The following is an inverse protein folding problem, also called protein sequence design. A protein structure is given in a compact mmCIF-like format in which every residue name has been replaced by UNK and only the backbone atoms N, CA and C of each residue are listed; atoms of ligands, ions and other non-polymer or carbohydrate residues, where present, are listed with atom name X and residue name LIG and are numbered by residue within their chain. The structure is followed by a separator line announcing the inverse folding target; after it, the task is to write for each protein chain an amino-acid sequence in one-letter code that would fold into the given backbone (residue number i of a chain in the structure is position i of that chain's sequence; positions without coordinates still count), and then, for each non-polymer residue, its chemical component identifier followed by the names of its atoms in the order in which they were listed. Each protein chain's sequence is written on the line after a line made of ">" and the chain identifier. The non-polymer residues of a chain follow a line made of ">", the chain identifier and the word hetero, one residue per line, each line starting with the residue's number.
data_IF_083816114450
#
_entry.id   IF_083816114450
#
_cell.length_a   1.000
_cell.length_b   1.000
_cell.length_c   1.000
_cell.angle_alpha   90.00
_cell.angle_beta   90.00
_cell.angle_gamma   90.00
#
_symmetry.space_group_name_H-M   'P 1'
#
loop_
_entity.id
_entity.type
_entity.pdbx_description
1 polymer ?
#
# COMPACT_ATOMS: atom_id res chain seq x y z
N UNK A 1 21.07 74.06 -7.35
CA UNK A 1 19.82 73.74 -7.65
C UNK A 1 19.75 72.39 -8.55
N UNK A 2 19.36 71.56 -7.64
CA UNK A 2 18.76 71.07 -6.34
C UNK A 2 19.54 69.94 -6.49
N UNK A 3 20.31 69.23 -5.49
CA UNK A 3 20.21 67.66 -4.36
C UNK A 3 19.23 67.77 -3.61
N UNK A 4 17.63 67.36 -4.30
CA UNK A 4 16.54 67.29 -3.81
C UNK A 4 15.74 66.32 -4.73
N UNK A 5 16.28 64.96 -4.68
CA UNK A 5 14.96 63.74 -5.16
C UNK A 5 15.82 62.46 -4.75
N UNK A 6 16.05 62.35 -3.50
CA UNK A 6 16.26 61.11 -2.68
C UNK A 6 14.20 61.32 -1.98
N UNK A 7 13.81 60.13 -2.42
CA UNK A 7 12.77 59.65 -1.24
C UNK A 7 11.69 58.34 -1.58
N UNK A 8 11.99 57.63 -0.91
CA UNK A 8 11.01 56.35 -0.82
C UNK A 8 9.77 56.10 -1.64
N UNK A 9 10.11 54.67 -2.60
CA UNK A 9 8.78 53.66 -2.66
C UNK A 9 9.33 52.53 -3.03
N UNK A 10 10.15 52.02 -1.44
CA UNK A 10 9.92 50.64 -0.91
C UNK A 10 9.15 50.48 -0.76
N UNK A 11 7.76 50.47 -1.39
CA UNK A 11 6.89 49.53 -1.05
C UNK A 11 7.34 47.97 -0.46
N UNK A 12 7.85 47.99 0.61
CA UNK A 12 7.61 46.95 1.47
C UNK A 12 6.21 46.12 1.76
N UNK A 13 6.01 45.39 1.22
CA UNK A 13 5.11 44.27 0.82
C UNK A 13 5.41 43.33 1.77
N UNK A 14 5.43 44.16 3.29
CA UNK A 14 5.10 43.59 4.61
C UNK A 14 3.57 42.43 4.45
N UNK A 15 3.45 41.66 3.72
CA UNK A 15 2.34 40.64 4.04
C UNK A 15 2.61 40.18 5.24
N UNK A 16 1.48 41.05 6.38
CA UNK A 16 1.33 40.25 7.49
C UNK A 16 0.40 39.32 7.03
N UNK A 17 0.97 38.08 7.21
CA UNK A 17 -0.01 37.23 7.14
C UNK A 17 -0.57 36.51 8.53
N UNK A 18 -1.92 36.77 7.81
CA UNK A 18 -3.02 37.07 9.14
C UNK A 18 -2.65 35.24 9.43
N UNK A 19 -2.75 35.06 10.40
CA UNK A 19 -2.73 33.51 10.80
C UNK A 19 -4.93 33.11 10.45
N UNK A 20 -4.51 31.78 9.53
CA UNK A 20 -5.74 32.05 8.92
C UNK A 20 -5.75 30.39 9.46
N UNK A 21 -6.94 30.17 10.41
CA UNK A 21 -7.51 28.98 11.02
C UNK A 21 -7.69 27.90 9.78
N UNK A 22 -8.29 26.38 9.99
CA UNK A 22 -8.54 25.09 9.33
C UNK A 22 -9.49 26.06 8.58
N UNK A 23 -10.41 26.68 9.71
CA UNK A 23 -11.95 26.34 8.80
C UNK A 23 -11.89 27.33 8.36
N UNK A 24 -11.43 28.66 8.21
CA UNK A 24 -11.46 29.89 7.43
C UNK A 24 -10.85 29.52 6.27
N UNK A 25 -9.69 28.37 5.98
CA UNK A 25 -8.66 28.40 4.64
C UNK A 25 -9.98 27.34 4.13
N UNK A 26 -10.62 26.32 4.93
CA UNK A 26 -11.76 25.91 3.95
C UNK A 26 -13.06 26.73 3.57
N UNK A 27 -13.84 27.17 4.35
CA UNK A 27 -14.38 28.34 3.91
C UNK A 27 -14.58 29.18 2.73
N UNK A 28 -13.41 29.65 2.60
CA UNK A 28 -12.66 30.32 1.31
C UNK A 28 -12.55 29.77 0.05
N UNK A 29 -12.74 28.05 0.38
CA UNK A 29 -12.69 27.45 -1.03
C UNK A 29 -14.54 27.26 -1.38
N UNK A 30 -14.74 27.68 -2.63
CA UNK A 30 -16.59 26.78 -2.47
C UNK A 30 -16.80 25.33 -2.63
N UNK A 31 -15.68 24.92 -3.25
CA UNK A 31 -15.32 23.55 -3.13
C UNK A 31 -15.03 22.86 -2.58
N UNK A 32 -14.60 23.10 -0.86
CA UNK A 32 -14.85 22.53 0.01
C UNK A 32 -15.57 22.51 1.05
N UNK A 33 -17.11 23.17 1.02
CA UNK A 33 -18.01 22.36 1.67
C UNK A 33 -18.72 21.58 2.11
N UNK A 34 -18.56 20.48 1.48
CA UNK A 34 -18.65 19.40 1.66
C UNK A 34 -17.77 18.56 2.71
N UNK A 35 -16.82 18.66 2.60
CA UNK A 35 -15.26 18.03 3.25
C UNK A 35 -15.74 19.11 4.93
N UNK A 36 -15.71 20.21 5.08
CA UNK A 36 -15.89 21.08 6.30
C UNK A 36 -17.14 20.65 6.42
N UNK A 37 -17.99 20.56 6.03
CA UNK A 37 -19.50 20.22 6.92
C UNK A 37 -19.70 18.75 7.42
N UNK A 38 -18.26 17.85 6.80
CA UNK A 38 -18.11 16.56 7.49
C UNK A 38 -17.32 16.48 8.65
N UNK A 39 -16.49 17.62 8.03
CA UNK A 39 -15.39 17.59 9.63
C UNK A 39 -15.94 18.29 11.12
N UNK A 40 -16.98 18.76 10.89
CA UNK A 40 -17.83 19.07 11.83
C UNK A 40 -18.99 18.07 12.26
N UNK A 41 -19.79 17.83 11.12
CA UNK A 41 -20.53 16.30 11.98
C UNK A 41 -20.25 15.37 12.66
N UNK A 42 -18.55 14.98 12.61
CA UNK A 42 -18.03 14.27 13.29
C UNK A 42 -16.82 14.56 14.14
N UNK A 43 -17.25 15.97 14.25
CA UNK A 43 -16.38 16.79 15.38
C UNK A 43 -14.53 16.66 15.35
N UNK A 44 -14.64 16.39 14.22
CA UNK A 44 -12.61 16.63 13.31
C UNK A 44 -12.26 17.83 13.27
N UNK A 45 -12.95 18.92 12.81
CA UNK A 45 -12.42 20.10 12.83
C UNK A 45 -11.31 20.87 13.40
N UNK A 46 -11.76 20.85 15.09
CA UNK A 46 -11.08 21.22 16.11
C UNK A 46 -10.09 20.54 15.94
N UNK A 47 -9.96 18.97 16.13
CA UNK A 47 -8.79 17.96 15.86
C UNK A 47 -7.77 18.38 15.43
N UNK A 48 -8.63 18.19 14.00
CA UNK A 48 -7.40 18.73 12.68
C UNK A 48 -6.55 20.12 12.95
N UNK A 49 -7.41 21.08 13.19
CA UNK A 49 -6.95 22.67 13.71
C UNK A 49 -5.85 22.40 14.37
N UNK A 50 -5.72 21.39 15.29
CA UNK A 50 -4.80 21.41 16.82
C UNK A 50 -4.12 20.83 15.94
N UNK A 51 -4.18 20.16 15.78
CA UNK A 51 -2.39 19.62 14.58
C UNK A 51 -1.56 20.84 14.12
N UNK A 52 0.55 20.08 14.17
CA UNK A 52 0.96 20.89 13.83
C UNK A 52 1.79 20.12 12.72
N UNK A 53 2.41 20.75 11.48
CA UNK A 53 3.08 20.22 11.02
C UNK A 53 2.28 19.35 10.19
N UNK A 54 1.03 19.67 9.81
CA UNK A 54 0.36 18.69 8.70
C UNK A 54 0.08 19.19 7.07
N UNK A 55 0.01 18.54 6.74
CA UNK A 55 -1.00 18.34 5.10
C UNK A 55 -2.50 17.68 5.06
N UNK A 56 -3.33 18.24 4.53
CA UNK A 56 -4.87 18.40 4.54
C UNK A 56 -5.03 18.06 3.10
N UNK A 57 -5.64 16.52 2.47
CA UNK A 57 -6.18 16.47 1.64
C UNK A 57 -7.61 16.62 1.53
N UNK A 58 -8.14 17.57 1.20
CA UNK A 58 -9.48 17.83 1.08
C UNK A 58 -9.92 17.96 -0.12
N UNK A 59 -10.40 16.54 -0.04
CA UNK A 59 -12.10 16.26 -1.90
C UNK A 59 -12.80 17.38 -1.36
N UNK A 60 -12.96 17.71 -3.04
CA UNK A 60 -13.94 18.80 -3.38
C UNK A 60 -15.18 17.95 -3.81
N UNK A 61 -16.31 18.81 -3.41
CA UNK A 61 -17.85 18.54 -3.53
C UNK A 61 -18.02 17.81 -4.96
N UNK A 62 -17.40 18.13 -6.02
CA UNK A 62 -17.39 17.43 -6.72
C UNK A 62 -17.02 15.43 -6.52
N UNK A 63 -15.65 15.32 -5.89
CA UNK A 63 -15.38 14.32 -5.49
C UNK A 63 -15.96 13.41 -4.99
N UNK A 64 -16.52 14.28 -3.69
CA UNK A 64 -18.08 13.64 -3.08
C UNK A 64 -19.38 13.09 -3.68
N UNK A 65 -19.81 13.90 -5.15
CA UNK A 65 -20.56 13.23 -5.59
C UNK A 65 -20.72 12.45 -6.57
N UNK A 66 -19.08 12.52 -6.64
CA UNK A 66 -18.72 11.35 -7.72
C UNK A 66 -18.69 9.70 -6.98
N UNK A 67 -18.38 10.22 -5.53
CA UNK A 67 -17.81 8.68 -4.64
C UNK A 67 -19.76 8.57 -4.45
N UNK A 68 -20.54 9.39 -4.27
CA UNK A 68 -21.99 9.16 -4.04
C UNK A 68 -22.70 8.72 -5.26
N UNK A 69 -22.20 8.24 -6.40
CA UNK A 69 -22.33 7.75 -7.69
C UNK A 69 -22.21 6.60 -7.54
N UNK A 70 -21.27 5.85 -6.66
CA UNK A 70 -20.83 4.13 -6.52
C UNK A 70 -21.74 4.02 -5.27
N UNK A 71 -22.21 4.38 -4.64
CA UNK A 71 -23.39 4.17 -3.64
C UNK A 71 -22.90 4.65 -2.46
N UNK A 72 -22.01 5.11 -2.39
CA UNK A 72 -20.89 5.67 -0.63
C UNK A 72 -21.16 6.58 -0.12
N UNK A 73 -21.19 6.86 1.00
CA UNK A 73 -21.57 8.49 1.25
C UNK A 73 -20.83 8.61 2.62
N UNK A 74 -19.85 9.29 2.82
CA UNK A 74 -19.42 9.42 4.43
C UNK A 74 -19.93 9.50 5.46
N UNK A 75 -21.57 10.66 5.54
CA UNK A 75 -22.68 11.32 6.17
C UNK A 75 -23.39 9.77 6.73
N UNK A 76 -23.50 9.27 5.81
CA UNK A 76 -24.21 7.97 6.88
C UNK A 76 -23.70 6.67 6.76
N UNK A 77 -22.09 6.65 6.91
CA UNK A 77 -21.47 5.22 7.72
C UNK A 77 -21.27 5.65 9.03
N UNK A 78 -21.33 4.85 9.65
CA UNK A 78 -21.27 4.95 11.40
C UNK A 78 -20.20 5.64 11.66
N UNK A 79 -20.31 6.48 12.85
CA UNK A 79 -19.27 7.60 13.08
C UNK A 79 -18.26 7.26 13.58
N UNK A 80 -17.58 6.39 13.81
CA UNK A 80 -16.06 5.86 14.21
C UNK A 80 -15.50 5.06 12.87
N UNK A 81 -16.46 4.58 11.84
CA UNK A 81 -16.07 4.38 10.33
C UNK A 81 -15.63 5.89 9.27
N UNK A 82 -16.38 6.92 10.09
CA UNK A 82 -16.29 8.35 8.84
C UNK A 82 -15.40 8.90 9.50
N UNK A 83 -14.95 8.81 10.77
CA UNK A 83 -14.17 9.75 11.62
C UNK A 83 -12.76 9.03 11.46
N UNK A 84 -12.01 7.46 10.91
CA UNK A 84 -11.40 7.15 10.22
C UNK A 84 -11.26 7.80 8.51
N UNK A 85 -12.04 7.26 8.23
CA UNK A 85 -12.04 7.89 6.92
C UNK A 85 -11.62 9.36 6.58
N UNK A 86 -12.35 10.09 7.12
CA UNK A 86 -11.47 11.75 7.27
C UNK A 86 -10.21 11.65 8.25
N UNK A 87 -9.64 11.18 8.79
CA UNK A 87 -8.16 11.11 9.15
C UNK A 87 -7.55 10.55 8.66
N UNK A 88 -8.10 9.61 7.08
CA UNK A 88 -6.65 9.48 6.52
C UNK A 88 -6.17 10.52 5.19
N UNK A 89 -7.04 11.01 5.62
CA UNK A 89 -6.81 12.76 4.79
C UNK A 89 -5.98 13.94 5.30
N UNK A 90 -5.59 13.61 6.81
CA UNK A 90 -4.76 14.76 7.57
C UNK A 90 -3.17 13.83 7.67
N UNK A 91 -2.51 14.38 6.98
CA UNK A 91 -0.90 13.40 6.62
C UNK A 91 0.07 14.27 7.80
N UNK A 92 0.58 13.36 8.45
CA UNK A 92 2.05 14.55 9.37
C UNK A 92 3.07 14.34 7.97
N UNK A 93 3.38 15.84 8.56
CA UNK A 93 4.71 16.41 7.91
C UNK A 93 3.44 17.83 6.92
N UNK A 94 4.32 19.10 6.44
CA UNK A 94 3.72 19.45 5.71
C UNK A 94 4.50 19.30 3.93
N UNK A 95 3.65 19.23 3.43
CA UNK A 95 4.48 19.22 1.67
C UNK A 95 3.33 19.65 0.72
N UNK A 96 4.40 20.77 0.37
CA UNK A 96 4.20 21.55 -0.66
C UNK A 96 4.57 21.04 -2.00
N UNK A 97 3.82 21.60 -2.73
CA UNK A 97 3.94 20.78 -4.60
C UNK A 97 5.61 21.08 -4.59
N UNK A 98 5.83 22.13 -4.46
CA UNK A 98 7.31 22.10 -4.56
C UNK A 98 8.13 21.30 -4.25
N UNK A 99 8.25 20.83 -3.02
CA UNK A 99 9.30 20.04 -2.38
C UNK A 99 8.78 18.37 -2.78
N UNK A 100 7.59 18.54 -3.18
CA UNK A 100 7.84 16.75 -4.09
C UNK A 100 8.34 16.91 -5.51
N UNK A 101 8.82 15.67 -5.50
CA UNK A 101 9.80 14.91 -6.45
C UNK A 101 9.01 14.76 -7.94
N UNK A 102 9.45 14.85 -8.83
CA UNK A 102 8.66 15.15 -10.29
C UNK A 102 8.58 13.80 -10.89
N UNK A 103 7.89 13.39 -11.42
CA UNK A 103 7.31 12.02 -11.92
C UNK A 103 7.21 10.88 -11.27
N UNK A 104 7.82 9.63 -11.22
CA UNK A 104 7.50 8.25 -10.96
C UNK A 104 8.34 8.32 -9.47
N UNK A 105 9.00 8.85 -8.68
CA UNK A 105 9.21 9.17 -7.52
C UNK A 105 8.10 9.79 -6.28
N UNK A 106 7.70 8.94 -5.45
CA UNK A 106 6.68 9.46 -4.68
C UNK A 106 7.12 9.40 -3.38
N UNK A 107 6.88 10.15 -2.29
CA UNK A 107 7.33 10.21 -0.98
C UNK A 107 5.82 9.67 -0.61
N UNK A 108 6.31 8.52 0.47
CA UNK A 108 5.32 8.10 0.98
C UNK A 108 5.25 8.33 2.64
N UNK A 109 4.18 8.91 2.59
CA UNK A 109 4.12 9.09 4.13
C UNK A 109 2.66 8.81 4.32
N UNK A 110 2.52 9.01 6.15
CA UNK A 110 1.85 8.55 6.89
C UNK A 110 0.60 9.28 7.15
N UNK A 111 -0.92 9.00 7.21
CA UNK A 111 -1.89 9.64 7.73
C UNK A 111 -2.25 9.83 9.17
N UNK A 112 -2.78 10.56 9.91
CA UNK A 112 -3.70 10.75 11.29
C UNK A 112 -4.27 9.21 11.84
N UNK A 113 -4.98 8.35 10.30
CA UNK A 113 -5.50 7.20 10.75
C UNK A 113 -4.22 6.56 11.02
N UNK A 114 -5.34 5.94 12.33
CA UNK A 114 -4.13 4.63 13.13
C UNK A 114 -5.25 3.55 13.48
N UNK A 115 -4.66 2.28 14.21
CA UNK A 115 -5.03 1.22 14.16
C UNK A 115 -5.62 2.08 15.38
N UNK A 116 -7.34 0.66 16.05
CA UNK A 116 -7.23 -0.63 14.72
C UNK A 116 -8.57 -0.42 13.92
N UNK A 117 -8.92 0.98 13.77
CA UNK A 117 -9.98 1.18 12.68
C UNK A 117 -9.73 1.49 11.53
N UNK A 118 -10.02 0.48 10.54
CA UNK A 118 -9.44 0.46 8.79
C UNK A 118 -8.32 0.47 8.49
N UNK A 119 -6.98 0.30 9.53
CA UNK A 119 -5.47 0.23 9.19
C UNK A 119 -5.22 -0.70 10.48
N UNK A 120 -4.09 -1.50 10.08
CA UNK A 120 -3.39 -2.31 11.21
C UNK A 120 -1.99 -1.90 11.16
N UNK A 121 -1.77 -0.64 10.72
CA UNK A 121 -0.15 0.13 10.43
C UNK A 121 0.26 1.45 12.00
N UNK A 122 0.86 1.06 12.38
CA UNK A 122 1.35 1.58 13.71
C UNK A 122 1.31 3.07 13.78
N UNK A 123 2.32 3.44 12.38
CA UNK A 123 2.25 4.72 12.41
C UNK A 123 1.13 5.27 11.28
N UNK A 124 0.14 4.39 10.99
CA UNK A 124 -0.76 5.49 10.47
C UNK A 124 -1.07 5.04 8.58
N UNK A 125 -2.13 4.92 8.47
CA UNK A 125 -2.38 4.34 7.09
C UNK A 125 -1.63 5.00 6.21
N UNK A 126 -0.72 4.67 4.89
CA UNK A 126 0.09 5.28 4.39
C UNK A 126 -0.51 5.92 2.93
N UNK A 127 -0.41 7.50 2.53
CA UNK A 127 -0.45 8.04 1.27
C UNK A 127 0.56 7.96 0.43
N UNK A 128 0.95 7.81 -1.04
CA UNK A 128 2.06 8.08 -1.70
C UNK A 128 1.94 9.61 -2.44
N UNK A 129 2.73 11.06 -2.22
CA UNK A 129 2.51 12.38 -2.45
C UNK A 129 3.75 12.69 -3.85
N UNK A 130 3.56 12.72 -4.55
CA UNK A 130 4.55 13.32 -5.84
C UNK A 130 3.67 14.21 -6.57
N UNK A 131 5.04 15.13 -7.57
CA UNK A 131 4.86 15.86 -8.10
C UNK A 131 3.89 16.20 -9.82
N UNK A 132 2.73 16.37 -10.29
CA UNK A 132 2.72 16.44 -11.40
C UNK A 132 3.19 17.24 -12.37
N UNK A 133 2.74 17.18 -14.04
CA UNK A 133 3.57 17.84 -14.80
C UNK A 133 3.92 19.62 -14.35
N UNK A 134 2.66 20.14 -14.15
CA UNK A 134 1.55 21.12 -13.87
C UNK A 134 2.08 21.69 -12.50
N UNK A 135 3.18 21.23 -11.56
CA UNK A 135 2.89 21.58 -10.43
C UNK A 135 1.80 21.27 -9.33
N UNK A 136 1.16 20.53 -9.99
CA UNK A 136 0.15 20.08 -8.99
C UNK A 136 0.48 18.64 -8.07
N UNK A 137 0.06 18.81 -6.95
CA UNK A 137 0.18 17.38 -5.74
C UNK A 137 -0.65 17.00 -6.78
N UNK A 138 -0.16 15.32 -6.42
CA UNK A 138 -0.25 14.00 -6.97
C UNK A 138 -0.32 13.20 -5.84
N UNK A 139 -1.37 11.93 -5.24
CA UNK A 139 -1.78 11.34 -4.61
C UNK A 139 -1.78 10.21 -5.15
N UNK A 140 -1.16 9.07 -4.45
CA UNK A 140 -1.96 7.89 -5.13
C UNK A 140 -2.03 7.28 -3.25
N UNK A 141 -2.73 6.47 -3.09
CA UNK A 141 -4.05 5.93 -1.58
C UNK A 141 -3.75 4.10 -2.39
N UNK A 142 -4.59 3.76 -1.77
CA UNK A 142 -5.03 2.26 -1.48
C UNK A 142 -4.96 1.53 -3.09
N UNK A 143 -5.05 0.41 -3.43
CA UNK A 143 -5.32 0.21 -4.26
C UNK A 143 -4.84 0.96 -5.84
N UNK A 144 -3.72 1.56 -5.22
CA UNK A 144 -3.17 2.23 -6.76
C UNK A 144 -4.11 3.59 -7.12
N UNK A 145 -5.23 4.20 -6.24
CA UNK A 145 -6.05 4.87 -7.12
C UNK A 145 -5.24 6.58 -6.79
N UNK A 146 -5.12 7.16 -8.43
CA UNK A 146 -4.47 8.21 -8.27
C UNK A 146 -5.24 9.11 -8.42
N UNK A 147 -4.89 10.54 -7.42
CA UNK A 147 -5.98 11.59 -7.24
C UNK A 147 -4.72 13.00 -7.42
N UNK A 148 -5.24 13.85 -8.20
CA UNK A 148 -4.95 15.01 -8.80
C UNK A 148 -5.32 16.05 -7.65
N UNK A 149 -4.92 17.40 -7.60
CA UNK A 149 -5.61 18.88 -7.01
C UNK A 149 -6.40 19.43 -7.95
N UNK A 150 -7.31 20.10 -7.92
CA UNK A 150 -7.50 21.38 -8.18
C UNK A 150 -7.08 22.55 -7.65
N UNK A 151 -6.69 22.42 -5.81
CA UNK A 151 -5.98 23.34 -6.23
C UNK A 151 -4.99 23.13 -5.01
N UNK A 152 -3.69 23.56 -5.01
CA UNK A 152 -2.51 23.37 -3.81
C UNK A 152 -2.33 24.16 -3.10
N UNK A 153 -1.22 23.80 -2.42
CA UNK A 153 -0.81 24.64 -1.57
C UNK A 153 -1.73 25.71 -0.55
N UNK A 154 -2.28 25.56 -0.48
CA UNK A 154 -3.34 26.38 0.30
C UNK A 154 -2.88 26.56 2.17
N UNK A 155 -2.24 27.58 2.42
CA UNK A 155 -1.82 27.78 3.79
C UNK A 155 -2.77 27.95 4.66
N UNK A 156 -2.20 27.67 5.85
CA UNK A 156 -3.12 27.60 7.18
C UNK A 156 -2.40 27.48 8.47
N UNK A 157 -2.84 27.77 9.47
CA UNK A 157 -1.75 27.84 11.32
C UNK A 157 -1.60 26.69 11.04
N UNK A 158 -1.71 25.83 10.82
CA UNK A 158 -0.99 24.16 11.57
C UNK A 158 -0.24 23.64 10.12
N UNK A 159 -0.28 24.42 8.33
CA UNK A 159 0.22 23.20 7.39
C UNK A 159 -0.22 23.59 6.45
N UNK A 160 -0.78 22.75 4.99
CA UNK A 160 -1.31 23.36 4.15
C UNK A 160 -2.53 22.36 3.92
N UNK A 161 -3.65 22.97 2.99
CA UNK A 161 -4.21 21.82 1.91
C UNK A 161 -4.12 22.01 0.80
N UNK A 162 -4.36 20.52 0.20
CA UNK A 162 -4.59 20.27 -1.16
C UNK A 162 -6.07 19.62 -1.70
N UNK A 163 -6.66 20.52 -1.99
CA UNK A 163 -8.11 20.63 -2.89
C UNK A 163 -7.78 19.11 -3.81
N UNK A 164 -8.64 17.76 -3.24
CA UNK A 164 -8.52 16.66 -4.29
C UNK A 164 -9.61 17.13 -4.95
N UNK A 165 -9.42 16.68 -6.59
CA UNK A 165 -10.01 15.86 -7.03
C UNK A 165 -11.09 14.50 -7.37
N UNK A 166 -10.34 14.06 -6.47
CA UNK A 166 -11.22 12.87 -6.82
C UNK A 166 -10.98 12.53 -4.86
N UNK A 167 -11.85 10.86 -4.49
CA UNK A 167 -11.85 10.57 -3.37
C UNK A 167 -10.96 9.85 -3.14
N UNK A 168 -9.97 10.04 -2.11
CA UNK A 168 -8.86 8.31 -1.52
C UNK A 168 -9.63 7.49 -1.37
N UNK A 169 -9.13 6.30 -1.58
CA UNK A 169 -9.13 4.65 -1.17
C UNK A 169 -8.17 4.53 -0.32
N UNK A 170 -8.80 3.72 1.02
CA UNK A 170 -8.07 3.31 2.23
C UNK A 170 -7.27 1.91 1.11
N UNK A 171 -6.17 1.95 2.15
CA UNK A 171 -4.93 0.32 1.36
C UNK A 171 -5.77 -0.26 1.98
N UNK A 172 -5.73 -1.79 1.32
CA UNK A 172 -6.68 -3.11 1.30
C UNK A 172 -5.70 -4.10 1.71
N UNK A 173 -5.86 -5.14 2.39
CA UNK A 173 -5.97 -6.40 2.18
C UNK A 173 -5.02 -6.96 0.79
N UNK A 174 -4.10 -7.87 1.57
CA UNK A 174 -2.62 -8.65 0.58
C UNK A 174 -3.73 -9.16 -0.90
N UNK A 175 -4.83 -9.47 -0.33
CA UNK A 175 -5.57 -10.44 -1.29
C UNK A 175 -5.85 -9.61 -2.46
N UNK A 176 -6.66 -8.76 -2.61
CA UNK A 176 -7.30 -7.85 -3.09
C UNK A 176 -6.31 -6.49 -4.24
N UNK A 177 -5.11 -6.48 -3.11
CA UNK A 177 -4.13 -5.60 -3.38
C UNK A 177 -3.50 -6.50 -4.84
N UNK A 178 -3.17 -7.68 -4.50
CA UNK A 178 -2.57 -8.62 -4.98
C UNK A 178 -3.59 -9.01 -6.53
N UNK A 179 -4.89 -9.25 -6.38
CA UNK A 179 -5.85 -8.96 -7.42
C UNK A 179 -6.10 -8.18 -8.51
N UNK A 180 -6.29 -6.94 -7.89
CA UNK A 180 -5.78 -5.93 -8.93
C UNK A 180 -4.72 -5.20 -9.45
N UNK A 181 -3.44 -6.05 -9.04
CA UNK A 181 -2.07 -5.88 -9.72
C UNK A 181 -1.87 -7.62 -10.58
N UNK A 182 -2.93 -7.94 -10.70
CA UNK A 182 -2.60 -8.79 -11.61
C UNK A 182 -1.64 -10.39 -10.96
N UNK A 183 -1.13 -10.16 -9.63
CA UNK A 183 -0.65 -11.15 -8.73
C UNK A 183 -1.09 -12.37 -8.50
N UNK A 184 -1.98 -13.12 -9.06
CA UNK A 184 -3.19 -14.16 -9.06
C UNK A 184 -2.12 -15.66 -9.05
N UNK A 185 -0.75 -15.90 -10.19
CA UNK A 185 -0.07 -16.99 -8.99
C UNK A 185 0.49 -16.86 -7.88
N UNK A 186 0.86 -15.90 -7.26
CA UNK A 186 1.08 -16.27 -5.68
C UNK A 186 0.31 -16.27 -5.04
N UNK A 187 -1.02 -15.53 -5.58
CA UNK A 187 -1.91 -15.21 -4.48
C UNK A 187 -2.65 -16.83 -4.52
N UNK A 188 -2.75 -17.79 -5.51
CA UNK A 188 -3.63 -18.91 -5.48
C UNK A 188 -2.59 -19.75 -4.74
N UNK A 189 -1.02 -19.65 -4.60
CA UNK A 189 -0.31 -20.06 -3.98
C UNK A 189 -0.69 -20.13 -2.28
N UNK A 190 -1.12 -18.71 -1.55
CA UNK A 190 -1.20 -18.60 -0.37
C UNK A 190 -2.43 -19.39 -0.01
N UNK A 191 -3.75 -18.67 -0.87
CA UNK A 191 -4.63 -19.46 -1.01
C UNK A 191 -4.55 -21.04 -0.65
N UNK A 192 -3.94 -21.62 -1.66
CA UNK A 192 -3.99 -23.39 -1.50
C UNK A 192 -2.92 -23.67 -0.44
N UNK A 193 -2.18 -23.00 0.34
CA UNK A 193 -1.55 -23.25 1.50
C UNK A 193 -2.10 -22.77 2.70
N UNK A 194 -3.69 -22.18 2.89
CA UNK A 194 -4.53 -22.02 3.63
C UNK A 194 -3.63 -20.84 4.51
N UNK A 195 -2.67 -19.49 3.84
CA UNK A 195 -2.41 -18.93 4.49
C UNK A 195 -2.69 -17.55 4.19
N UNK A 196 -4.28 -17.11 3.81
CA UNK A 196 -4.81 -16.39 3.52
C UNK A 196 -5.25 -15.32 5.38
N UNK A 197 -5.19 -16.04 6.04
CA UNK A 197 -5.85 -15.32 7.49
C UNK A 197 -4.26 -15.17 8.16
N UNK A 198 -3.52 -15.59 8.02
CA UNK A 198 -2.02 -15.38 8.57
C UNK A 198 -1.51 -13.94 8.11
N UNK A 199 -1.30 -13.81 6.51
CA UNK A 199 -1.36 -12.56 6.18
C UNK A 199 -2.10 -11.68 6.46
N UNK A 200 -2.78 -11.47 5.59
CA UNK A 200 -3.68 -10.95 6.14
C UNK A 200 -4.37 -9.97 7.59
N UNK A 201 -3.95 -11.04 8.64
CA UNK A 201 -3.64 -10.46 10.31
C UNK A 201 -2.53 -9.76 10.70
N UNK A 202 -1.46 -9.90 9.28
CA UNK A 202 -0.36 -8.86 10.16
C UNK A 202 -0.54 -7.73 10.15
N UNK A 203 0.11 -7.01 11.22
CA UNK A 203 -0.04 -5.93 11.68
C UNK A 203 1.72 -5.12 11.34
N UNK A 204 2.07 -4.02 10.64
CA UNK A 204 3.39 -3.14 10.55
C UNK A 204 4.34 -4.51 9.33
N UNK A 205 3.53 -4.92 8.42
CA UNK A 205 4.24 -5.81 7.48
C UNK A 205 5.05 -5.47 5.72
N UNK A 206 6.02 -6.03 5.64
CA UNK A 206 6.48 -5.99 4.50
C UNK A 206 6.38 -7.80 3.28
N UNK A 207 5.82 -7.64 2.38
CA UNK A 207 5.15 -8.54 1.53
C UNK A 207 5.95 -8.32 0.47
N UNK A 208 6.85 -9.54 0.18
CA UNK A 208 7.45 -9.32 -1.16
C UNK A 208 6.88 -10.62 -1.77
N UNK A 209 6.21 -10.19 -3.29
CA UNK A 209 5.24 -10.96 -3.88
C UNK A 209 6.30 -10.72 -5.60
N UNK A 210 6.56 -12.49 -5.65
CA UNK A 210 7.20 -12.98 -7.19
C UNK A 210 5.75 -12.14 -8.37
N UNK A 211 6.46 -11.70 -9.36
CA UNK A 211 5.60 -11.48 -10.48
C UNK A 211 5.20 -12.47 -10.90
N UNK A 212 4.12 -12.82 -11.65
CA UNK A 212 4.07 -14.34 -12.45
C UNK A 212 4.75 -14.71 -13.04
N UNK A 213 5.87 -13.40 -13.59
CA UNK A 213 7.11 -14.19 -14.72
C UNK A 213 7.62 -14.57 -13.93
N UNK A 214 8.48 -14.32 -12.81
CA UNK A 214 9.00 -14.91 -11.81
C UNK A 214 8.80 -16.53 -11.01
N UNK A 215 7.75 -16.67 -11.27
CA UNK A 215 6.75 -18.00 -10.54
C UNK A 215 6.70 -18.94 -11.95
N UNK A 216 6.69 -18.49 -12.85
CA UNK A 216 6.98 -19.52 -14.11
C UNK A 216 8.24 -20.10 -13.95
N UNK A 217 8.89 -19.74 -13.85
CA UNK A 217 10.44 -20.59 -13.77
C UNK A 217 10.61 -21.61 -12.94
N UNK A 218 10.29 -21.37 -11.85
CA UNK A 218 9.95 -22.38 -10.45
C UNK A 218 8.77 -23.03 -10.88
N UNK A 219 7.89 -23.45 -11.52
CA UNK A 219 6.80 -24.25 -11.53
C UNK A 219 6.74 -25.71 -10.90
N UNK A 220 7.89 -26.02 -11.39
CA UNK A 220 8.68 -27.57 -11.55
C UNK A 220 9.13 -27.97 -9.80
N UNK A 221 10.01 -26.82 -9.57
CA UNK A 221 10.15 -27.00 -8.02
C UNK A 221 9.01 -26.83 -7.04
N UNK A 222 7.99 -25.97 -7.77
CA UNK A 222 6.69 -26.17 -6.56
C UNK A 222 5.96 -27.42 -6.46
N UNK A 223 5.87 -27.74 -7.83
CA UNK A 223 5.16 -29.15 -8.14
C UNK A 223 5.81 -30.22 -7.02
N UNK A 224 7.26 -30.15 -6.52
CA UNK A 224 8.19 -31.09 -6.01
C UNK A 224 7.49 -30.66 -4.37
N UNK A 225 7.47 -29.75 -3.96
CA UNK A 225 7.32 -29.01 -2.67
C UNK A 225 6.39 -29.68 -1.70
N UNK A 226 6.59 -30.25 -0.61
CA UNK A 226 5.29 -30.80 0.32
C UNK A 226 4.06 -29.69 0.44
N UNK A 227 3.09 -29.19 1.01
CA UNK A 227 2.53 -28.55 1.41
C UNK A 227 2.78 -27.59 2.64
N UNK A 228 3.86 -28.06 3.48
CA UNK A 228 4.11 -27.47 4.51
C UNK A 228 5.69 -26.70 3.86
N UNK A 229 6.46 -27.51 3.01
CA UNK A 229 7.42 -27.20 2.54
C UNK A 229 7.20 -25.32 1.60
N UNK A 230 5.40 -25.41 0.96
CA UNK A 230 5.13 -24.47 0.55
C UNK A 230 5.06 -23.69 1.05
N UNK A 231 4.50 -23.72 2.49
CA UNK A 231 4.02 -23.02 3.72
C UNK A 231 5.19 -22.32 3.78
N UNK A 232 6.30 -22.76 4.30
CA UNK A 232 7.95 -21.99 4.22
C UNK A 232 8.09 -21.21 3.45
N UNK A 233 8.36 -21.81 2.00
CA UNK A 233 8.30 -20.36 0.61
C UNK A 233 7.65 -19.24 0.81
N UNK A 234 6.77 -19.53 1.43
CA UNK A 234 5.90 -18.34 1.25
C UNK A 234 5.67 -17.75 2.16
N UNK A 235 6.04 -17.98 3.69
CA UNK A 235 6.54 -17.34 4.64
C UNK A 235 7.58 -16.50 4.80
N UNK A 236 8.65 -16.95 3.85
CA UNK A 236 10.11 -16.59 3.59
C UNK A 236 9.83 -15.61 2.60
N UNK A 237 8.79 -14.60 2.26
CA UNK A 237 8.51 -13.43 1.18
C UNK A 237 7.65 -12.53 2.38
N UNK A 238 7.99 -12.79 4.03
CA UNK A 238 7.01 -12.24 4.70
C UNK A 238 7.90 -11.71 5.79
N UNK A 239 8.09 -10.12 5.51
CA UNK A 239 8.68 -9.69 7.16
C UNK A 239 7.90 -8.80 7.69
N UNK A 240 7.58 -9.50 8.91
CA UNK A 240 6.80 -9.30 10.31
C UNK A 240 7.42 -8.28 11.03
N UNK A 241 6.67 -6.82 11.46
CA UNK A 241 6.80 -5.82 12.29
C UNK A 241 7.80 -4.81 11.65
N UNK A 242 8.12 -4.59 10.39
CA UNK A 242 8.56 -3.64 9.82
C UNK A 242 7.97 -3.34 8.01
N UNK A 243 7.67 -1.85 8.42
CA UNK A 243 7.33 -1.31 6.80
C UNK A 243 8.32 -0.51 6.00
N UNK A 244 8.99 -1.14 5.11
CA UNK A 244 10.32 -0.98 4.43
C UNK A 244 9.48 -0.41 3.46
N UNK A 245 9.56 0.42 3.07
CA UNK A 245 8.45 1.42 1.73
C UNK A 245 10.57 1.93 1.51
N UNK A 246 10.20 1.88 -0.15
CA UNK A 246 11.76 2.39 -0.69
C UNK A 246 12.34 3.42 -0.03
N UNK A 247 11.78 4.48 -0.34
CA UNK A 247 12.47 6.09 0.09
C UNK A 247 12.92 5.82 1.31
N UNK A 248 12.54 5.10 2.46
CA UNK A 248 13.51 5.22 3.50
C UNK A 248 13.93 3.66 4.07
N UNK A 249 14.44 2.86 2.52
CA UNK A 249 15.40 1.91 3.08
C UNK A 249 16.52 2.45 3.34
N UNK A 250 17.70 1.73 4.44
CA UNK A 250 19.23 2.54 3.99
C UNK A 250 20.06 2.37 3.23
N UNK A 251 20.90 3.32 2.77
CA UNK A 251 21.51 2.42 1.95
C UNK A 251 22.47 1.47 2.17
N UNK A 252 23.01 0.41 1.33
CA UNK A 252 23.72 -0.74 2.03
C UNK A 252 22.88 -2.04 1.94
N UNK A 253 23.67 -2.82 2.94
CA UNK A 253 22.88 -3.76 3.23
C UNK A 253 22.61 -4.27 4.40
N UNK A 254 21.32 -4.82 4.83
CA UNK A 254 20.43 -4.49 5.74
C UNK A 254 19.54 -6.06 5.90
N UNK A 255 19.56 -6.84 7.13
CA UNK A 255 18.83 -8.07 7.41
C UNK A 255 18.03 -7.98 8.15
N UNK A 256 16.77 -8.32 7.77
CA UNK A 256 15.62 -8.50 8.46
C UNK A 256 14.72 -9.94 8.14
N UNK A 257 14.13 -10.25 10.18
CA UNK A 257 13.98 -11.66 9.86
C UNK A 257 12.24 -11.81 9.13
N UNK A 258 12.06 -13.29 8.17
CA UNK A 258 11.00 -12.85 7.83
C UNK A 258 9.86 -14.54 9.17
N UNK A 259 8.97 -14.20 7.78
CA UNK A 259 7.93 -14.86 8.80
C UNK A 259 8.02 -16.63 9.21
N UNK A 260 9.02 -16.62 8.18
CA UNK A 260 9.65 -18.13 8.02
C UNK A 260 10.52 -18.82 9.69
N UNK A 261 11.39 -17.19 9.64
CA UNK A 261 12.31 -17.69 11.04
C UNK A 261 14.04 -17.30 10.71
N UNK A 262 14.14 -17.67 9.41
CA UNK A 262 15.11 -17.32 8.71
C UNK A 262 15.16 -15.76 8.13
N UNK A 263 16.21 -14.94 7.98
CA UNK A 263 16.39 -13.62 7.42
C UNK A 263 16.50 -13.83 6.32
N UNK A 264 16.42 -12.53 5.55
CA UNK A 264 16.63 -12.55 3.96
C UNK A 264 17.75 -10.66 3.74
N UNK A 265 18.52 -10.76 3.10
CA UNK A 265 19.49 -9.47 2.96
C UNK A 265 18.79 -8.90 1.99
N UNK A 266 18.01 -7.43 2.45
CA UNK A 266 17.88 -6.25 1.62
C UNK A 266 18.83 -5.20 1.67
N UNK A 267 19.07 -5.23 -0.05
CA UNK A 267 20.19 -3.86 -0.27
C UNK A 267 20.06 -3.14 -1.18
N UNK A 268 19.91 -1.86 -0.76
CA UNK A 268 19.52 -0.45 -1.46
C UNK A 268 21.06 0.08 -2.53
N UNK A 269 20.99 -0.25 -3.66
CA UNK A 269 21.67 0.19 -4.18
C UNK A 269 21.51 1.69 -4.99
N UNK A 270 23.10 2.44 -5.30
CA UNK A 270 22.74 3.90 -5.54
C UNK A 270 21.99 4.92 -6.43
N UNK A 271 21.85 3.53 -7.33
CA UNK A 271 21.05 4.19 -8.77
C UNK A 271 20.02 2.83 -9.31
N UNK A 272 20.25 2.07 -8.95
CA UNK A 272 19.60 0.66 -9.53
C UNK A 272 18.51 0.33 -8.85
N UNK A 273 17.74 1.40 -7.75
CA UNK A 273 16.48 0.70 -7.10
C UNK A 273 17.10 -0.53 -5.62
N UNK A 274 16.42 -1.36 -5.29
CA UNK A 274 16.86 -2.19 -4.31
C UNK A 274 16.68 -3.52 -4.40
N UNK A 275 17.04 -4.63 -3.73
CA UNK A 275 16.75 -6.06 -4.13
C UNK A 275 16.95 -6.72 -2.58
N UNK A 276 16.27 -7.81 -2.86
CA UNK A 276 16.08 -8.67 -1.56
C UNK A 276 17.03 -10.27 -2.17
N UNK A 277 17.73 -10.59 -1.06
CA UNK A 277 18.58 -11.77 -1.34
C UNK A 277 19.07 -12.11 -3.28
N UNK A 278 19.08 -10.76 -3.18
CA UNK A 278 19.96 -10.54 -5.08
C UNK A 278 18.99 -10.33 -5.75
N UNK A 279 17.87 -10.78 -5.90
CA UNK A 279 16.27 -10.74 -6.57
C UNK A 279 15.97 -9.58 -6.63
N UNK A 280 15.72 -8.55 -7.38
CA UNK A 280 15.40 -7.32 -7.50
C UNK A 280 13.98 -7.04 -7.35
N UNK A 281 14.18 -5.98 -6.88
CA UNK A 281 12.38 -5.44 -6.59
C UNK A 281 11.96 -4.49 -8.39
N UNK A 282 11.22 -5.35 -8.68
CA UNK A 282 10.34 -4.57 -10.12
C UNK A 282 9.46 -3.31 -9.80
N UNK A 283 8.55 -3.15 -8.40
CA UNK A 283 7.89 -2.27 -8.19
C UNK A 283 7.97 -2.40 -6.92
N UNK A 284 8.07 -1.41 -6.03
CA UNK A 284 7.95 -0.87 -4.83
C UNK A 284 6.28 0.23 -4.07
N UNK A 285 6.37 -0.21 -2.89
CA UNK A 285 4.98 0.65 -2.34
C UNK A 285 3.95 0.26 -2.55
N UNK A 286 3.63 -0.83 -2.65
CA UNK A 286 1.87 -0.90 -2.99
C UNK A 286 1.58 -1.34 -1.29
N UNK A 287 0.81 0.03 -1.08
CA UNK A 287 -0.04 0.12 -0.07
C UNK A 287 -1.07 -0.49 0.72
N UNK A 288 -0.77 -1.94 1.30
CA UNK A 288 -1.55 -2.45 2.33
C UNK A 288 -2.08 -1.82 3.90
N UNK A 289 -3.22 -2.47 4.21
CA UNK A 289 -3.94 -2.33 5.31
C UNK A 289 -3.09 -2.52 6.39
N UNK A 290 -2.43 -3.91 6.41
CA UNK A 290 -1.67 -4.03 7.57
C UNK A 290 -0.06 -3.90 7.31
N UNK A 291 0.23 -2.77 6.26
CA UNK A 291 1.56 -2.25 5.93
C UNK A 291 1.83 -2.12 4.67
N UNK A 292 2.90 -2.93 3.56
CA UNK A 292 3.63 -2.89 2.26
C UNK A 292 3.15 -4.29 1.62
N UNK A 293 3.40 -4.14 0.74
CA UNK A 293 4.06 -4.81 -0.20
C UNK A 293 4.94 -4.40 -1.68
N UNK A 294 5.90 -5.54 -1.94
CA UNK A 294 6.84 -4.92 -3.23
C UNK A 294 6.87 -6.48 -4.07
N UNK A 295 6.86 -6.25 -5.24
CA UNK A 295 7.02 -7.11 -6.37
C UNK A 295 8.30 -7.16 -6.57
N UNK A 296 8.66 -8.70 -6.88
CA UNK A 296 9.91 -9.34 -7.16
C UNK A 296 10.15 -10.23 -8.12
N UNK A 297 11.06 -9.80 -8.97
CA UNK A 297 11.85 -10.42 -10.06
C UNK A 297 12.26 -12.20 -9.84
N UNK A 298 11.67 -12.98 -8.80
CA UNK A 298 12.43 -14.33 -8.34
C UNK A 298 11.42 -14.60 -7.25
N UNK A 299 11.87 -15.96 -6.75
CA UNK A 299 11.19 -16.85 -5.58
C UNK A 299 12.88 -16.83 -4.87
N UNK A 300 11.94 -16.34 -3.69
CA UNK A 300 12.41 -16.67 -2.28
C UNK A 300 12.49 -17.66 -1.93
N UNK A 301 13.65 -18.30 -1.43
CA UNK A 301 13.32 -20.08 -0.91
C UNK A 301 14.16 -20.04 0.37
N UNK A 302 13.86 -20.14 1.40
CA UNK A 302 14.89 -20.80 2.34
C UNK A 302 15.23 -22.36 2.09
N UNK A 303 16.78 -22.08 3.41
CA UNK A 303 17.38 -23.50 3.07
C UNK A 303 16.65 -24.28 3.44
N UNK A 304 15.68 -24.20 4.43
CA UNK A 304 14.86 -25.11 5.67
C UNK A 304 14.10 -25.94 4.66
N UNK A 305 13.35 -25.27 3.70
CA UNK A 305 12.62 -25.77 2.67
C UNK A 305 13.45 -27.04 2.10
N UNK A 306 14.57 -27.40 1.73
CA UNK A 306 15.27 -28.57 1.07
C UNK A 306 15.61 -29.06 2.14
N UNK A 307 16.04 -28.83 3.71
CA UNK A 307 16.00 -29.82 4.45
C UNK A 307 15.20 -30.95 5.20
N UNK A 308 13.94 -30.63 5.27
CA UNK A 308 12.82 -31.60 5.64
C UNK A 308 12.85 -33.12 4.80
N UNK A 309 13.58 -33.21 4.05
CA UNK A 309 13.76 -34.24 3.17
C UNK A 309 14.66 -35.11 2.91
N UNK A 310 15.86 -34.61 4.05
CA UNK A 310 17.38 -35.42 4.86
C UNK A 310 16.94 -36.24 6.14
N UNK A 311 16.21 -37.41 6.47
CA UNK A 311 16.42 -38.14 7.10
C UNK A 311 17.24 -39.06 6.34
N UNK A 312 19.11 -38.28 6.63
CA UNK A 312 20.10 -39.40 6.08
C UNK A 312 20.06 -40.52 7.11
N UNK A 313 20.40 -41.75 6.74
CA UNK A 313 21.15 -42.93 7.37
C UNK A 313 22.29 -42.41 6.63
N UNK A 314 23.40 -42.30 7.92
CA UNK A 314 25.05 -41.79 7.80
C UNK A 314 25.15 -43.19 7.15
N UNK A 315 25.67 -42.73 6.13
CA UNK A 315 26.97 -43.38 5.03
C UNK A 315 27.02 -44.06 3.93
N UNK A 316 27.41 -42.75 3.02
CA UNK A 316 28.28 -42.85 1.51
C UNK A 316 28.62 -42.54 1.18
N UNK A 317 30.49 -42.31 0.82
CA UNK A 317 31.44 -41.83 0.31
C UNK A 317 31.64 -41.30 -1.09
N UNK A 318 32.01 -39.83 -0.79
CA UNK A 318 32.10 -39.33 -2.16
C UNK A 318 33.12 -39.67 -3.12
N UNK A 319 33.53 -40.88 -3.25
CA UNK A 319 35.17 -41.02 -4.08
C UNK A 319 34.80 -41.50 -5.36
N UNK A 320 33.85 -41.62 -6.28
CA UNK A 320 33.35 -42.75 -7.46
C UNK A 320 32.85 -41.70 -8.64
N UNK A 321 32.91 -40.67 -8.91
CA UNK A 321 32.49 -40.43 -9.70
C UNK A 321 33.59 -39.24 -10.68
N UNK A 322 34.56 -40.07 -11.12
CA UNK A 322 34.92 -39.53 -12.72
C UNK A 322 35.26 -40.43 -13.78
N UNK A 323 34.68 -40.25 -15.03
CA UNK A 323 34.89 -40.05 -15.97
C UNK A 323 33.23 -40.51 -16.68
N UNK A 324 33.50 -39.51 -17.65
CA UNK A 324 32.80 -39.36 -18.73
C UNK A 324 33.85 -39.16 -19.89
N UNK A 325 33.97 -39.73 -21.69
CA UNK A 325 34.70 -39.51 -22.07
C UNK A 325 33.79 -38.19 -23.42
N UNK A 326 34.71 -37.85 -23.59
CA UNK A 326 34.42 -36.72 -25.14
C UNK A 326 34.15 -37.42 -26.02
N UNK A 327 33.07 -37.03 -26.93
CA UNK A 327 32.78 -37.12 -28.51
C UNK A 327 31.24 -37.03 -28.69
N UNK A 328 31.01 -36.03 -29.21
CA UNK A 328 29.93 -35.91 -30.04
C UNK A 328 28.82 -34.56 -29.85
N UNK A 329 29.15 -33.87 -30.95
CA UNK A 329 28.66 -32.49 -31.57
C UNK A 329 27.78 -32.74 -32.93
N UNK A 330 26.81 -32.48 -32.75
CA UNK A 330 25.54 -31.71 -33.23
C UNK A 330 25.05 -33.22 -34.68
N UNK A 331 23.77 -32.82 -34.46
CA UNK A 331 22.85 -32.64 -35.78
C UNK A 331 21.04 -33.28 -35.03
N UNK A 332 20.56 -31.92 -35.32
CA UNK A 332 19.32 -31.56 -36.03
C UNK A 332 18.68 -30.53 -35.79
N UNK A 333 19.13 -29.25 -36.20
CA UNK A 333 18.07 -28.19 -36.66
C UNK A 333 16.90 -28.46 -37.77
N UNK A 334 15.91 -27.88 -38.10
CA UNK A 334 14.91 -27.76 -39.22
C UNK A 334 13.69 -29.13 -38.65
N UNK A 335 12.89 -28.93 -38.04
CA UNK A 335 11.22 -28.57 -39.13
C UNK A 335 10.31 -28.06 -38.05
N UNK A 336 9.26 -27.35 -38.39
CA UNK A 336 7.97 -26.79 -37.94
C UNK A 336 8.19 -25.34 -37.33
N UNK A 337 8.15 -24.76 -38.95
CA UNK A 337 7.74 -23.06 -39.28
C UNK A 337 6.04 -23.30 -39.11
N UNK A 338 5.28 -22.00 -39.05
CA UNK A 338 5.77 -20.24 -39.07
C UNK A 338 4.65 -19.71 -38.76
N UNK A 339 4.23 -18.51 -38.40
CA UNK A 339 3.21 -17.34 -38.73
C UNK A 339 2.40 -17.15 -37.66
N UNK A 340 2.56 -16.17 -37.22
CA UNK A 340 1.13 -15.07 -36.68
C UNK A 340 1.91 -13.83 -36.90
N UNK A 341 1.40 -12.78 -37.17
CA UNK A 341 1.62 -11.32 -37.59
C UNK A 341 1.02 -10.73 -36.33
N UNK A 342 2.16 -9.56 -35.22
CA UNK A 342 1.42 -8.77 -34.50
C UNK A 342 1.30 -7.23 -35.14
N UNK A 343 0.30 -6.98 -35.93
CA UNK A 343 -0.49 -5.77 -36.02
C UNK A 343 -1.15 -4.97 -34.29
N UNK A 344 -1.08 -3.98 -34.51
CA UNK A 344 -0.91 -3.00 -33.12
C UNK A 344 -2.58 -2.56 -32.79
N UNK A 345 -2.38 -2.39 -31.92
CA UNK A 345 -3.83 -1.04 -31.30
C UNK A 345 -4.01 -0.68 -29.83
N UNK A 346 -3.48 0.17 -29.43
CA UNK A 346 -3.94 0.76 -27.97
C UNK A 346 -5.39 0.54 -27.70
N UNK A 347 -5.25 0.24 -26.38
CA UNK A 347 -6.40 0.13 -25.89
C UNK A 347 -6.72 0.25 -24.37
N UNK A 348 -7.23 1.72 -24.32
CA UNK A 348 -7.75 2.32 -23.03
C UNK A 348 -8.49 1.76 -21.95
N UNK A 349 -7.92 1.37 -20.75
CA UNK A 349 -9.16 0.73 -19.61
C UNK A 349 -8.57 1.76 -18.76
N UNK A 350 -9.46 2.56 -18.49
CA UNK A 350 -10.27 3.05 -17.53
C UNK A 350 -11.80 2.92 -16.64
N UNK A 351 -12.40 2.11 -17.34
CA UNK A 351 -13.37 1.71 -16.90
C UNK A 351 -13.63 0.30 -15.65
N UNK A 352 -12.88 -0.39 -15.74
CA UNK A 352 -13.22 -1.54 -14.62
C UNK A 352 -12.49 -1.59 -12.91
N UNK A 353 -11.92 -0.62 -12.86
CA UNK A 353 -11.23 -0.57 -11.17
C UNK A 353 -12.13 -0.18 -10.42
N UNK A 354 -13.25 1.01 -10.91
CA UNK A 354 -14.16 1.62 -9.95
C UNK A 354 -15.34 0.02 -9.12
N UNK A 355 -15.52 -1.44 -10.08
CA UNK A 355 -16.28 -1.61 -9.77
C UNK A 355 -15.90 -2.62 -8.41
N UNK A 356 -14.81 -3.28 -8.73
CA UNK A 356 -14.10 -4.11 -7.91
C UNK A 356 -13.60 -3.63 -6.54
N UNK A 357 -13.63 -2.39 -6.39
CA UNK A 357 -13.44 -1.43 -4.88
C UNK A 357 -14.57 -2.03 -4.26
N UNK A 358 -15.62 -1.27 -4.75
CA UNK A 358 -17.23 -1.96 -4.10
C UNK A 358 -17.43 -2.84 -3.55
N UNK A 359 -17.48 -4.05 -4.00
CA UNK A 359 -17.51 -5.60 -3.99
C UNK A 359 -16.73 -6.07 -2.72
N UNK A 360 -15.12 -5.71 -2.67
CA UNK A 360 -14.72 -5.67 -1.78
C UNK A 360 -14.97 -5.30 -0.34
N UNK A 361 -15.05 -3.82 -0.52
CA UNK A 361 -15.94 -2.98 1.20
C UNK A 361 -17.21 -3.41 1.71
N UNK A 362 -18.04 -4.01 0.86
CA UNK A 362 -19.17 -4.61 1.08
C UNK A 362 -19.09 -6.20 1.69
N UNK A 363 -18.38 -6.46 1.18
CA UNK A 363 -17.89 -8.03 1.67
C UNK A 363 -17.31 -8.21 2.76
N UNK A 364 -16.01 -7.13 3.82
CA UNK A 364 -15.52 -7.05 4.67
C UNK A 364 -16.65 -6.22 5.69
N UNK A 365 -17.46 -5.31 5.35
CA UNK A 365 -18.08 -4.95 6.11
C UNK A 365 -19.60 -6.21 6.54
N UNK A 366 -20.11 -6.94 5.63
CA UNK A 366 -20.51 -8.03 6.42
C UNK A 366 -19.89 -8.74 7.13
N UNK A 367 -18.75 -9.34 6.31
CA UNK A 367 -17.79 -10.10 7.41
C UNK A 367 -17.35 -9.48 8.93
N UNK A 368 -17.28 -8.37 9.24
CA UNK A 368 -17.08 -8.01 10.22
C UNK A 368 -18.85 -7.31 11.04
N UNK A 369 -19.55 -7.31 10.64
CA UNK A 369 -21.08 -7.52 11.09
C UNK A 369 -21.33 -8.93 11.49
N UNK A 370 -21.06 -10.09 10.51
CA UNK A 370 -21.34 -11.65 11.08
C UNK A 370 -20.33 -11.60 12.71
N UNK A 371 -19.26 -11.49 12.54
CA UNK A 371 -18.04 -11.70 13.56
C UNK A 371 -18.45 -10.83 14.98
N UNK A 372 -19.19 -9.71 14.54
CA UNK A 372 -20.16 -8.98 15.84
C UNK A 372 -21.27 -9.50 16.66
N UNK A 373 -22.40 -10.52 15.45
CA UNK A 373 -23.03 -11.36 15.59
C UNK A 373 -23.02 -12.71 16.64
N UNK A 374 -21.62 -13.01 15.94
CA UNK A 374 -21.55 -14.10 16.52
C UNK A 374 -21.05 -14.18 18.08
N UNK A 375 -19.92 -12.96 18.02
CA UNK A 375 -19.40 -12.39 19.92
C UNK A 375 -20.47 -12.24 20.32
N UNK A 376 -21.34 -11.70 20.25
CA UNK A 376 -22.85 -11.22 21.33
C UNK A 376 -23.43 -12.20 21.59
N UNK A 377 -24.06 -13.32 20.74
CA UNK A 377 -24.36 -14.82 21.12
C UNK A 377 -23.88 -15.27 21.92
N UNK A 378 -21.95 -15.47 21.63
CA UNK A 378 -20.92 -16.05 22.63
C UNK A 378 -21.31 -15.72 23.83
N UNK A 379 -21.36 -13.89 23.72
CA UNK A 379 -20.88 -13.33 25.40
C UNK A 379 -22.58 -13.86 26.17
N UNK A 380 -23.41 -13.77 25.50
CA UNK A 380 -24.98 -14.10 26.12
C UNK A 380 -25.32 -16.18 26.74
N UNK A 381 -24.35 -16.67 25.54
CA UNK A 381 -24.31 -18.36 26.37
C UNK A 381 -23.74 -18.55 27.51
N UNK A 382 -21.84 -17.50 27.76
CA UNK A 382 -21.12 -17.87 28.79
C UNK A 382 -22.05 -17.17 30.10
N UNK A 383 -23.07 -16.19 30.13
CA UNK A 383 -24.00 -15.72 30.63
C UNK A 383 -24.91 -16.30 30.82
N UNK A 384 -25.47 -16.77 30.57
CA UNK A 384 -26.58 -18.14 30.92
C UNK A 384 -26.18 -19.20 31.27
N UNK A 385 -24.85 -19.95 31.34
CA UNK A 385 -24.11 -21.00 31.82
C UNK A 385 -23.75 -20.50 33.35
N UNK A 386 -23.53 -19.53 33.86
CA UNK A 386 -22.89 -18.94 34.68
C UNK A 386 -24.38 -18.48 35.91
N UNK A 387 -25.57 -18.78 35.74
CA UNK A 387 -26.54 -18.76 36.91
C UNK A 387 -27.49 -19.98 36.40
N UNK A 388 -27.57 -20.56 36.88
CA UNK A 388 -27.77 -21.99 36.84
C UNK A 388 -29.25 -22.25 36.89
N UNK A 389 -30.48 -21.53 35.89
CA UNK A 389 -31.53 -21.61 35.59
C UNK A 389 -32.02 -23.11 34.75
N UNK A 390 -32.44 -23.57 35.77
CA UNK A 390 -33.57 -25.15 34.60
C UNK A 390 -34.96 -24.16 34.08
N UNK A 391 -34.92 -24.17 33.04
CA UNK A 391 -36.63 -24.75 32.57
C UNK A 391 -36.19 -25.92 31.18
#
# INVERSE_FOLDING_TARGET
>A
MAMLRHLLLLIAYTASSRSQSLQEALNAESSASTFLSLLQQFDLLYSFGSLSNVTVLAPTNQAYDDLAKWGFNVSEVPAPVAKALLSYHALHGVYMAENLVLGNEAIVTHSHLVPPVLTNVTKGAAVKLSRGQSRHVVTESGLQVIGGTERSDIIFDAGVIHMLNSSMVLPHNISLTAEVNELTSFLDAVEKAGLIPEFEGQADVTVLIPHNGALRGFQQLMKLLSPEQMALVLRYHVIPNEVLYQGIIPHGKSTYDTLEGSSVSVERHNDAGWSVNEIQVVRSDLLLYGGVAHIIDGLLIPEQAFESSSEHPAGLNMAELTTVPAGGIELLLSNVLPGVSIGGGSLIVLGVLGFMVLIGALRVLQQLLQARRSAVHMSGARFAKGLGFKC
#
